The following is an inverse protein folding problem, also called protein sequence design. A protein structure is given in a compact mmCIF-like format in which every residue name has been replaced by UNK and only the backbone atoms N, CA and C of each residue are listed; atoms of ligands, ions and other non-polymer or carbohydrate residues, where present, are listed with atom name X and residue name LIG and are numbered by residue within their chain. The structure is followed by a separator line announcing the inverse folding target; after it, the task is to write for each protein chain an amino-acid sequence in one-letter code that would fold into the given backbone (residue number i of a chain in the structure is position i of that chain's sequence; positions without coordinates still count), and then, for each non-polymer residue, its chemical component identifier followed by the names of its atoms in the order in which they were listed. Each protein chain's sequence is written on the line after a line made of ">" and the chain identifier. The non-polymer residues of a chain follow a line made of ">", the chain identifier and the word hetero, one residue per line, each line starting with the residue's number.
data_IF_342908546874
#
_entry.id   IF_342908546874
#
_cell.length_a   1.000
_cell.length_b   1.000
_cell.length_c   1.000
_cell.angle_alpha   90.00
_cell.angle_beta   90.00
_cell.angle_gamma   90.00
#
_symmetry.space_group_name_H-M   'P 1'
#
loop_
_entity.id
_entity.type
_entity.pdbx_description
1 polymer ?
#
# COMPACT_ATOMS: atom_id res chain seq x y z
N UNK A 1 -11.32 47.05 -5.49
CA UNK A 1 -11.78 46.86 -3.97
C UNK A 1 -11.42 45.04 -3.61
N UNK A 2 -12.08 44.66 -2.69
CA UNK A 2 -11.97 43.63 -1.93
C UNK A 2 -12.41 42.47 -3.26
N UNK A 3 -13.76 42.67 -3.95
CA UNK A 3 -14.25 42.19 -5.16
C UNK A 3 -12.88 41.54 -6.40
N UNK A 4 -12.21 42.93 -6.43
CA UNK A 4 -11.24 42.56 -7.72
C UNK A 4 -9.96 41.75 -7.19
N UNK A 5 -9.35 41.59 -5.99
CA UNK A 5 -8.59 41.15 -5.48
C UNK A 5 -9.39 39.28 -5.90
N UNK A 6 -10.52 38.76 -5.16
CA UNK A 6 -11.06 37.88 -5.28
C UNK A 6 -10.78 37.57 -7.02
N UNK A 7 -11.68 38.22 -7.85
CA UNK A 7 -11.19 37.71 -9.03
C UNK A 7 -9.71 37.53 -9.68
N UNK A 8 -8.86 38.58 -9.52
CA UNK A 8 -7.39 37.95 -9.50
C UNK A 8 -6.94 36.93 -8.69
N UNK A 9 -7.24 36.50 -7.49
CA UNK A 9 -7.04 35.37 -6.94
C UNK A 9 -7.46 33.89 -7.60
N UNK A 10 -8.59 34.10 -8.17
CA UNK A 10 -9.32 33.01 -9.00
C UNK A 10 -8.51 32.77 -10.08
N UNK A 11 -8.51 34.06 -10.78
CA UNK A 11 -7.49 34.11 -11.82
C UNK A 11 -6.45 33.50 -12.10
N UNK A 12 -5.33 33.91 -11.00
CA UNK A 12 -3.68 33.08 -10.41
C UNK A 12 -3.91 32.06 -10.22
N UNK A 13 -5.03 31.21 -9.41
CA UNK A 13 -5.09 29.66 -8.94
C UNK A 13 -5.63 28.73 -10.18
N UNK A 14 -6.14 29.73 -11.42
CA UNK A 14 -6.34 28.62 -12.56
C UNK A 14 -5.17 28.80 -13.96
N UNK A 15 -4.29 29.80 -13.79
CA UNK A 15 -2.95 30.12 -14.21
C UNK A 15 -1.88 28.60 -13.20
N UNK A 16 -2.11 28.81 -11.94
CA UNK A 16 -1.38 27.88 -11.51
C UNK A 16 -1.69 26.20 -11.66
N UNK A 17 -2.71 25.96 -12.13
CA UNK A 17 -3.58 24.90 -12.58
C UNK A 17 -3.03 24.73 -13.80
N UNK A 18 -2.97 25.57 -14.53
CA UNK A 18 -2.63 25.59 -16.01
C UNK A 18 -1.09 24.65 -16.23
N UNK A 19 -0.34 25.65 -15.13
CA UNK A 19 1.26 25.57 -15.16
C UNK A 19 1.58 24.28 -14.75
N UNK A 20 0.60 23.52 -13.76
CA UNK A 20 0.57 22.48 -13.07
C UNK A 20 0.25 21.05 -14.06
N UNK A 21 0.10 21.13 -14.87
CA UNK A 21 -0.80 20.34 -15.68
C UNK A 21 0.48 20.20 -17.13
N UNK A 22 0.92 21.24 -17.45
CA UNK A 22 2.11 21.43 -18.65
C UNK A 22 3.43 21.47 -18.02
N UNK A 23 3.94 21.23 -16.72
CA UNK A 23 4.58 20.65 -16.07
C UNK A 23 4.70 19.30 -16.09
N UNK A 24 3.80 18.52 -15.77
CA UNK A 24 3.22 17.40 -15.75
C UNK A 24 3.27 16.71 -16.34
N UNK A 25 2.97 16.88 -17.91
CA UNK A 25 2.93 16.29 -19.22
C UNK A 25 4.64 16.70 -19.73
N UNK A 26 5.32 17.64 -19.24
CA UNK A 26 6.98 17.76 -20.28
C UNK A 26 7.55 16.80 -19.06
N UNK A 27 7.18 16.54 -17.94
CA UNK A 27 7.99 15.97 -17.00
C UNK A 27 7.98 14.55 -17.34
N UNK A 28 6.45 13.91 -17.78
CA UNK A 28 6.12 12.64 -18.09
C UNK A 28 7.18 12.62 -19.56
N UNK A 29 6.86 13.08 -20.38
CA UNK A 29 8.39 13.09 -21.70
C UNK A 29 9.73 12.96 -21.47
N UNK A 30 9.93 13.81 -20.09
CA UNK A 30 11.80 13.84 -19.92
C UNK A 30 12.16 12.81 -18.95
N UNK A 31 10.76 12.20 -18.44
CA UNK A 31 11.61 10.87 -17.86
C UNK A 31 11.01 9.71 -18.52
N UNK A 32 10.39 9.76 -19.91
CA UNK A 32 10.33 8.54 -20.83
C UNK A 32 11.78 8.66 -21.40
N UNK A 33 12.28 10.10 -21.82
CA UNK A 33 13.31 10.03 -22.54
C UNK A 33 15.01 9.71 -21.80
N UNK A 34 14.47 9.55 -20.69
CA UNK A 34 16.02 9.82 -19.94
C UNK A 34 16.81 8.74 -19.65
N UNK A 35 16.24 7.86 -20.34
CA UNK A 35 17.53 6.54 -20.69
C UNK A 35 17.15 6.31 -22.18
N UNK A 36 17.54 7.16 -22.64
CA UNK A 36 17.75 7.02 -24.00
C UNK A 36 19.13 8.17 -24.12
N UNK A 37 18.94 9.25 -23.41
CA UNK A 37 19.82 10.43 -22.87
C UNK A 37 20.76 9.59 -22.65
N UNK A 38 20.90 8.66 -21.47
CA UNK A 38 22.24 8.08 -21.04
C UNK A 38 22.77 6.67 -21.96
N UNK A 39 21.90 6.67 -23.54
CA UNK A 39 22.77 5.64 -23.77
C UNK A 39 22.14 4.21 -23.81
N UNK A 40 20.62 4.30 -22.74
CA UNK A 40 20.35 3.01 -22.52
C UNK A 40 19.08 2.68 -23.51
N UNK A 41 19.10 1.27 -23.99
CA UNK A 41 18.17 0.73 -25.04
C UNK A 41 16.75 0.47 -24.08
N UNK A 42 16.73 0.33 -23.32
CA UNK A 42 15.54 0.53 -22.23
C UNK A 42 15.38 1.18 -20.64
N UNK A 43 14.10 1.45 -20.20
CA UNK A 43 14.06 2.06 -19.12
C UNK A 43 14.67 1.32 -18.04
N UNK A 44 14.17 -0.24 -18.00
CA UNK A 44 14.65 -1.04 -17.36
C UNK A 44 15.95 -1.11 -17.00
N UNK A 45 16.93 -0.99 -18.45
CA UNK A 45 18.67 -1.35 -18.05
C UNK A 45 18.80 0.24 -16.97
N UNK A 46 18.50 1.34 -17.33
CA UNK A 46 18.74 2.58 -17.00
C UNK A 46 18.44 2.44 -15.39
N UNK A 47 17.29 1.76 -15.24
CA UNK A 47 16.70 1.68 -13.53
C UNK A 47 17.61 1.10 -13.49
N UNK A 48 18.27 -0.11 -13.45
CA UNK A 48 19.27 -1.47 -12.95
C UNK A 48 20.53 -0.62 -12.73
N UNK A 49 21.19 0.19 -13.52
CA UNK A 49 22.55 0.73 -13.67
C UNK A 49 22.22 1.98 -12.57
N UNK A 50 20.98 2.53 -12.56
CA UNK A 50 20.83 3.87 -11.52
C UNK A 50 20.97 3.18 -9.87
N UNK A 51 20.30 1.72 -9.84
CA UNK A 51 20.09 1.13 -8.76
C UNK A 51 21.42 0.41 -8.40
N UNK A 52 22.16 -0.24 -9.17
CA UNK A 52 23.72 -0.54 -9.32
C UNK A 52 24.16 0.47 -8.19
N UNK A 53 24.34 2.04 -9.26
CA UNK A 53 25.28 3.11 -8.81
C UNK A 53 24.84 3.69 -7.59
N UNK A 54 23.90 3.56 -7.07
CA UNK A 54 23.34 4.31 -5.85
C UNK A 54 23.36 3.37 -4.64
N UNK A 55 23.49 2.12 -5.17
CA UNK A 55 24.17 0.89 -3.98
C UNK A 55 22.39 0.07 -3.31
N UNK A 56 21.57 0.14 -4.20
CA UNK A 56 20.23 -0.14 -4.50
C UNK A 56 20.65 -2.00 -4.45
N UNK A 57 21.23 -2.50 -4.52
CA UNK A 57 21.44 -3.76 -3.68
C UNK A 57 20.79 -3.98 -2.58
N UNK A 58 19.64 -4.64 -2.51
CA UNK A 58 19.20 -5.08 -1.21
C UNK A 58 20.01 -5.93 -1.22
N UNK A 59 20.70 -5.85 -0.07
CA UNK A 59 21.33 -7.36 0.73
C UNK A 59 20.30 -8.46 0.63
N UNK A 60 19.91 -8.95 -0.49
CA UNK A 60 19.37 -10.68 -0.15
C UNK A 60 19.76 -11.05 0.74
N UNK A 61 19.04 -11.43 2.08
CA UNK A 61 19.23 -12.03 3.53
C UNK A 61 19.12 -13.37 2.35
N UNK A 62 19.79 -13.89 2.55
CA UNK A 62 19.90 -15.59 1.90
C UNK A 62 19.64 -16.43 3.37
N UNK A 63 19.03 -16.17 3.72
CA UNK A 63 18.57 -16.96 5.28
C UNK A 63 18.15 -18.36 4.10
N UNK A 64 19.08 -19.09 4.17
CA UNK A 64 19.01 -20.47 3.43
C UNK A 64 17.53 -20.93 4.25
N UNK A 65 16.25 -20.73 4.11
CA UNK A 65 15.25 -21.42 4.57
C UNK A 65 15.43 -22.76 4.14
N UNK A 66 15.72 -23.41 5.22
CA UNK A 66 15.70 -25.24 4.81
C UNK A 66 13.58 -25.55 4.31
N UNK A 67 13.68 -25.90 2.89
CA UNK A 67 12.36 -26.50 2.53
C UNK A 67 11.93 -27.43 3.47
N UNK A 68 10.72 -26.92 4.48
CA UNK A 68 9.42 -28.15 4.74
C UNK A 68 8.47 -28.56 3.79
N UNK A 69 8.98 -29.44 2.95
CA UNK A 69 7.80 -29.69 2.65
C UNK A 69 6.57 -30.04 3.32
N UNK A 70 5.17 -29.93 2.87
CA UNK A 70 3.89 -29.57 3.76
C UNK A 70 3.49 -28.39 4.32
N UNK A 71 3.47 -27.29 3.48
CA UNK A 71 3.02 -25.95 4.01
C UNK A 71 2.72 -24.98 2.70
N UNK A 72 1.79 -25.43 1.99
CA UNK A 72 1.55 -24.46 0.95
C UNK A 72 0.73 -23.59 1.80
N UNK A 73 1.22 -22.20 1.70
CA UNK A 73 0.86 -20.69 2.40
C UNK A 73 -0.51 -20.44 1.23
N UNK A 74 -1.26 -20.64 2.52
CA UNK A 74 -2.84 -20.61 2.09
C UNK A 74 -3.05 -19.03 2.18
N UNK A 75 -3.97 -18.53 1.05
CA UNK A 75 -3.60 -17.10 0.68
C UNK A 75 -4.47 -16.24 1.96
N UNK A 76 -3.94 -15.58 2.37
CA UNK A 76 -4.10 -14.80 3.44
C UNK A 76 -5.98 -14.34 3.47
N UNK A 77 -6.93 -14.68 3.95
CA UNK A 77 -8.09 -14.17 3.87
C UNK A 77 -7.59 -11.87 3.85
N UNK A 78 -8.15 -11.64 3.08
CA UNK A 78 -8.29 -10.26 3.12
C UNK A 78 -9.66 -9.31 4.26
N UNK A 79 -8.79 -9.39 5.61
CA UNK A 79 -9.92 -8.38 6.93
C UNK A 79 -10.22 -7.32 6.42
N UNK A 80 -11.32 -7.15 5.19
CA UNK A 80 -12.11 -5.92 5.26
C UNK A 80 -12.69 -5.48 6.62
N UNK A 81 -12.90 -4.25 6.20
CA UNK A 81 -13.57 -3.40 8.14
C UNK A 81 -15.20 -3.88 7.87
N UNK A 82 -15.65 -4.70 6.98
CA UNK A 82 -16.84 -5.21 7.17
C UNK A 82 -17.00 -6.43 7.49
N UNK A 83 -16.02 -7.53 7.61
CA UNK A 83 -15.15 -8.63 8.71
C UNK A 83 -15.27 -8.32 9.68
N UNK A 84 -14.51 -7.36 10.09
CA UNK A 84 -14.29 -6.11 11.46
C UNK A 84 -15.36 -6.68 12.05
N UNK A 85 -16.45 -5.38 12.00
CA UNK A 85 -17.74 -5.12 11.93
C UNK A 85 -18.86 -6.25 12.64
N UNK A 86 -18.42 -7.42 11.64
CA UNK A 86 -19.72 -8.59 11.64
C UNK A 86 -19.16 -9.18 12.90
N UNK A 87 -17.72 -9.37 13.15
CA UNK A 87 -16.57 -10.24 14.28
C UNK A 87 -17.02 -9.12 15.24
N UNK A 88 -16.84 -8.14 15.17
CA UNK A 88 -17.49 -7.36 16.65
C UNK A 88 -19.08 -8.06 17.04
N UNK A 89 -19.90 -7.62 16.07
CA UNK A 89 -21.45 -8.22 16.54
C UNK A 89 -21.28 -9.36 17.00
N UNK A 90 -20.90 -10.56 16.17
CA UNK A 90 -21.00 -11.87 16.67
C UNK A 90 -19.97 -11.92 17.97
N UNK A 91 -19.28 -11.39 18.43
CA UNK A 91 -18.49 -11.59 19.46
C UNK A 91 -19.13 -10.90 20.73
N UNK A 92 -19.73 -9.66 20.52
CA UNK A 92 -21.37 -9.09 21.73
C UNK A 92 -21.74 -9.75 21.30
N UNK A 93 -22.30 -10.87 20.73
CA UNK A 93 -23.66 -11.90 21.20
C UNK A 93 -22.96 -13.28 21.82
N UNK A 94 -21.86 -12.98 22.12
CA UNK A 94 -21.07 -13.92 23.07
C UNK A 94 -20.19 -15.29 22.60
N UNK A 95 -20.60 -15.50 20.75
CA UNK A 95 -19.72 -16.69 20.06
C UNK A 95 -18.79 -16.95 20.49
N UNK A 96 -18.18 -18.07 20.70
CA UNK A 96 -16.86 -18.47 20.68
C UNK A 96 -16.08 -18.19 19.14
N UNK A 97 -14.72 -17.98 19.77
CA UNK A 97 -14.21 -17.98 18.73
C UNK A 97 -13.75 -18.47 17.07
N UNK A 98 -13.91 -19.89 17.77
CA UNK A 98 -13.90 -20.60 16.29
C UNK A 98 -15.48 -20.90 15.39
N UNK A 99 -16.69 -20.23 16.30
CA UNK A 99 -17.59 -20.31 15.65
C UNK A 99 -17.28 -19.09 14.97
N UNK A 100 -17.02 -17.91 15.22
CA UNK A 100 -17.15 -16.75 14.31
C UNK A 100 -15.59 -17.02 13.22
N UNK A 101 -14.67 -17.47 13.66
CA UNK A 101 -13.72 -18.23 12.40
C UNK A 101 -14.62 -18.83 11.09
N UNK A 102 -15.18 -20.13 11.94
CA UNK A 102 -16.19 -20.66 10.90
C UNK A 102 -16.97 -19.80 9.81
N UNK A 103 -18.24 -18.98 10.53
CA UNK A 103 -18.96 -18.13 10.14
C UNK A 103 -18.52 -16.70 8.80
N UNK A 104 -17.47 -16.59 9.58
CA UNK A 104 -16.51 -15.48 8.54
C UNK A 104 -15.36 -16.25 7.47
N UNK A 105 -15.65 -17.38 7.52
CA UNK A 105 -14.02 -18.31 6.97
C UNK A 105 -13.16 -17.43 7.04
N UNK A 106 -12.77 -16.86 8.52
CA UNK A 106 -11.27 -16.25 8.62
C UNK A 106 -10.58 -17.82 9.69
N UNK A 107 -9.05 -17.43 9.37
CA UNK A 107 -8.43 -18.32 10.68
C UNK A 107 -8.57 -17.77 11.68
N UNK A 108 -8.80 -18.73 13.00
CA UNK A 108 -8.48 -18.89 14.07
C UNK A 108 -7.70 -17.23 14.64
N UNK A 109 -6.34 -17.34 14.29
CA UNK A 109 -5.51 -16.24 14.92
C UNK A 109 -5.80 -15.04 14.14
N UNK A 110 -6.73 -14.94 12.75
CA UNK A 110 -7.24 -13.45 12.47
C UNK A 110 -8.25 -12.51 13.44
N UNK A 111 -9.49 -14.05 13.57
CA UNK A 111 -10.40 -14.10 14.77
C UNK A 111 -9.64 -12.51 15.89
N UNK A 112 -8.17 -13.91 16.65
CA UNK A 112 -8.08 -13.31 17.93
C UNK A 112 -7.24 -11.80 17.56
N UNK A 113 -6.30 -11.63 16.03
CA UNK A 113 -5.63 -10.53 15.94
C UNK A 113 -6.81 -9.01 16.22
N UNK A 114 -8.41 -9.17 15.13
CA UNK A 114 -9.51 -8.67 15.25
C UNK A 114 -9.63 -8.12 16.69
N UNK A 115 -9.85 -9.08 17.52
CA UNK A 115 -10.39 -9.05 19.06
C UNK A 115 -9.26 -8.11 19.76
N UNK A 116 -8.45 -8.33 19.41
CA UNK A 116 -7.20 -7.41 19.80
C UNK A 116 -7.60 -6.16 19.45
N UNK A 117 -7.16 -5.73 18.19
CA UNK A 117 -7.40 -4.54 17.48
C UNK A 117 -8.71 -3.49 18.27
N UNK A 118 -9.66 -4.13 18.19
CA UNK A 118 -10.91 -3.90 19.00
C UNK A 118 -10.93 -3.44 20.41
N UNK A 119 -9.78 -4.16 20.88
CA UNK A 119 -9.50 -4.09 22.53
C UNK A 119 -10.94 -4.83 23.21
N UNK A 120 -10.96 -6.43 22.95
CA UNK A 120 -12.02 -7.28 23.30
C UNK A 120 -11.22 -8.07 23.74
N UNK A 121 -9.59 -8.19 23.48
CA UNK A 121 -8.94 -8.70 24.89
C UNK A 121 -7.68 -8.46 24.50
N UNK A 122 -6.70 -9.06 25.66
CA UNK A 122 -5.91 -8.06 26.40
C UNK A 122 -4.73 -8.95 25.49
N UNK A 123 -3.70 -7.55 25.10
CA UNK A 123 -2.31 -7.98 24.22
C UNK A 123 -1.63 -8.28 25.05
N UNK A 124 -1.04 -9.71 24.91
CA UNK A 124 -0.04 -10.25 25.65
C UNK A 124 1.62 -8.99 25.22
N UNK A 125 1.58 -8.38 25.89
CA UNK A 125 3.00 -7.63 25.63
C UNK A 125 4.13 -9.13 26.22
#
# INVERSE_FOLDING_TARGET
>A
MITDKIKELEATKAKVASLEESIASQLDKELSELHTKYGFESAQAFIKAVAAATGGRKKKRGGKAVKSEGGKRRKRAKITDEIRAELKNLAEAGKSGSEIAAALGISLPSVQNIKKALGLVKSRS
#
